data_IF_766793634064
#
_entry.id   IF_766793634064
#
_cell.length_a   1.000
_cell.length_b   1.000
_cell.length_c   1.000
_cell.angle_alpha   90.00
_cell.angle_beta   90.00
_cell.angle_gamma   90.00
#
_symmetry.space_group_name_H-M   'P 1'
#
loop_
_entity.id
_entity.type
_entity.pdbx_description
1 polymer ?
#
# COMPACT_ATOMS: atom_id res chain seq x y z
N UNK A 1 -15.59 -37.59 98.90
CA UNK A 1 -15.24 -38.53 98.16
C UNK A 1 -16.33 -38.67 97.36
N UNK A 2 -15.93 -39.09 96.01
CA UNK A 2 -16.60 -39.48 95.10
C UNK A 2 -16.78 -38.46 93.51
N UNK A 3 -15.60 -38.38 93.08
CA UNK A 3 -15.60 -38.05 91.53
C UNK A 3 -16.31 -38.47 90.51
N UNK A 4 -16.76 -38.33 89.68
CA UNK A 4 -17.18 -38.65 88.38
C UNK A 4 -17.55 -37.84 87.12
N UNK A 5 -16.58 -37.82 86.46
CA UNK A 5 -15.73 -38.11 84.72
C UNK A 5 -17.47 -37.30 84.30
N UNK A 6 -16.32 -35.89 83.52
CA UNK A 6 -16.74 -34.82 82.02
C UNK A 6 -16.36 -36.00 80.87
N UNK A 7 -16.88 -37.02 80.36
CA UNK A 7 -15.95 -37.68 79.14
C UNK A 7 -16.86 -38.28 78.42
N UNK A 8 -18.43 -37.80 78.30
CA UNK A 8 -18.91 -38.79 76.92
C UNK A 8 -19.80 -37.60 76.59
N UNK A 9 -19.55 -36.25 75.92
CA UNK A 9 -20.13 -34.84 75.60
C UNK A 9 -19.47 -34.52 74.32
N UNK A 10 -17.67 -34.91 74.36
CA UNK A 10 -16.82 -34.47 73.37
C UNK A 10 -16.72 -35.11 72.27
N UNK A 11 -17.06 -36.67 72.26
CA UNK A 11 -17.29 -37.65 71.30
C UNK A 11 -18.04 -37.27 69.68
N UNK A 12 -19.50 -36.85 70.45
CA UNK A 12 -20.11 -36.85 69.44
C UNK A 12 -20.42 -35.48 68.21
N UNK A 13 -20.04 -34.51 68.61
CA UNK A 13 -19.87 -33.38 67.90
C UNK A 13 -18.68 -33.19 66.86
N UNK A 14 -17.90 -34.34 67.17
CA UNK A 14 -16.46 -34.31 66.30
C UNK A 14 -16.94 -35.05 64.94
N UNK A 15 -17.53 -36.13 65.29
CA UNK A 15 -17.96 -37.14 64.40
C UNK A 15 -19.09 -36.47 63.08
N UNK A 16 -20.11 -35.29 63.58
CA UNK A 16 -21.00 -34.82 62.94
C UNK A 16 -20.41 -33.84 62.11
N UNK A 17 -19.07 -33.05 62.65
CA UNK A 17 -18.51 -31.88 62.30
C UNK A 17 -17.22 -32.24 60.86
N UNK A 18 -16.94 -33.48 60.79
CA UNK A 18 -16.26 -34.42 59.83
C UNK A 18 -17.06 -34.75 58.87
N UNK A 19 -18.28 -35.31 59.49
CA UNK A 19 -18.90 -36.29 58.06
C UNK A 19 -19.73 -34.42 57.44
N UNK A 20 -19.97 -33.84 58.08
CA UNK A 20 -20.62 -32.62 57.46
C UNK A 20 -20.01 -31.52 56.10
N UNK A 21 -18.26 -31.76 56.54
CA UNK A 21 -17.45 -31.39 55.81
C UNK A 21 -17.32 -31.95 55.08
N UNK A 22 -16.83 -33.30 55.06
CA UNK A 22 -16.79 -34.28 53.49
C UNK A 22 -17.88 -33.86 52.55
N UNK A 23 -19.07 -34.32 53.05
CA UNK A 23 -20.33 -34.06 52.62
C UNK A 23 -20.64 -32.65 51.57
N UNK A 24 -20.23 -31.79 52.03
CA UNK A 24 -20.69 -30.80 51.28
C UNK A 24 -19.11 -29.98 50.84
N UNK A 25 -18.09 -30.35 51.02
CA UNK A 25 -16.67 -30.67 49.81
C UNK A 25 -16.96 -31.59 48.38
N UNK A 26 -18.08 -32.70 48.69
CA UNK A 26 -18.14 -33.85 47.53
C UNK A 26 -18.87 -33.08 46.88
N UNK A 27 -20.15 -32.01 47.67
CA UNK A 27 -21.50 -31.55 46.51
C UNK A 27 -20.88 -30.60 45.94
N UNK A 28 -20.00 -29.47 46.34
CA UNK A 28 -19.47 -28.92 46.01
C UNK A 28 -18.50 -29.17 44.69
N UNK A 29 -18.11 -29.79 44.95
CA UNK A 29 -17.02 -30.32 43.82
C UNK A 29 -17.82 -30.99 43.02
N UNK A 30 -18.88 -32.13 43.06
CA UNK A 30 -19.72 -32.31 42.33
C UNK A 30 -20.72 -31.04 41.40
N UNK A 31 -21.03 -29.70 41.85
CA UNK A 31 -21.89 -28.90 41.59
C UNK A 31 -20.89 -27.80 40.69
N UNK A 32 -19.28 -28.19 40.52
CA UNK A 32 -18.73 -27.36 39.70
C UNK A 32 -17.79 -28.49 38.45
N UNK A 33 -18.35 -29.79 38.82
CA UNK A 33 -18.40 -30.62 37.95
C UNK A 33 -19.61 -30.82 37.03
N UNK A 34 -20.53 -30.38 37.31
CA UNK A 34 -21.81 -30.12 36.72
C UNK A 34 -22.48 -28.71 35.78
N UNK A 35 -21.37 -27.41 36.01
CA UNK A 35 -21.49 -26.73 35.17
C UNK A 35 -20.35 -26.55 34.76
N UNK A 36 -19.72 -27.76 33.51
CA UNK A 36 -19.60 -27.54 32.69
C UNK A 36 -20.33 -25.88 32.32
N UNK A 37 -19.78 -24.50 31.55
CA UNK A 37 -20.88 -23.60 30.66
C UNK A 37 -20.35 -24.79 29.87
N UNK A 38 -21.42 -25.17 29.04
CA UNK A 38 -21.58 -25.24 27.40
C UNK A 38 -20.10 -24.44 26.84
N UNK A 39 -18.81 -25.31 26.43
CA UNK A 39 -18.01 -24.87 26.30
C UNK A 39 -18.41 -24.46 24.44
N UNK A 40 -18.67 -22.85 24.64
CA UNK A 40 -18.64 -22.51 23.41
C UNK A 40 -17.75 -22.44 22.74
N UNK A 41 -17.73 -23.54 21.54
CA UNK A 41 -16.63 -23.68 20.67
C UNK A 41 -15.78 -21.99 20.60
N UNK A 42 -15.06 -21.37 21.25
CA UNK A 42 -14.11 -20.80 20.74
C UNK A 42 -13.72 -21.14 19.37
N UNK A 43 -13.75 -20.32 18.40
CA UNK A 43 -13.14 -21.07 17.18
C UNK A 43 -11.43 -21.16 17.10
N UNK A 44 -11.57 -22.26 16.48
CA UNK A 44 -9.88 -22.58 16.90
C UNK A 44 -9.43 -22.75 15.04
N UNK A 45 -8.10 -22.05 14.55
CA UNK A 45 -8.04 -21.68 13.26
C UNK A 45 -6.92 -23.60 13.21
N UNK A 46 -6.23 -23.66 14.01
CA UNK A 46 -5.91 -25.39 14.12
C UNK A 46 -6.46 -26.03 13.29
N UNK A 47 -7.22 -26.48 12.56
CA UNK A 47 -7.86 -27.59 11.60
C UNK A 47 -7.89 -27.03 10.44
N UNK A 48 -7.97 -25.23 9.89
CA UNK A 48 -7.65 -25.17 8.91
C UNK A 48 -6.14 -24.95 8.63
N UNK A 49 -4.85 -24.53 9.34
CA UNK A 49 -4.34 -24.32 9.48
C UNK A 49 -3.09 -25.87 9.07
N UNK A 50 -4.04 -26.64 9.91
CA UNK A 50 -3.30 -27.97 9.64
C UNK A 50 -2.99 -28.59 8.37
N UNK A 51 -3.99 -28.06 7.38
CA UNK A 51 -4.32 -28.72 5.70
C UNK A 51 -3.19 -27.41 5.25
N UNK A 52 -4.08 -26.17 5.44
CA UNK A 52 -3.34 -24.94 4.64
C UNK A 52 -2.35 -24.78 4.82
N UNK A 53 -1.22 -24.86 5.94
CA UNK A 53 -0.27 -24.38 5.93
C UNK A 53 1.37 -25.76 4.58
N UNK A 54 0.53 -26.82 4.98
CA UNK A 54 1.44 -27.82 4.16
C UNK A 54 0.71 -28.36 2.59
N UNK A 55 1.46 -28.29 1.82
CA UNK A 55 1.26 -28.67 0.76
C UNK A 55 0.94 -30.06 0.67
N UNK A 56 1.40 -31.32 1.23
CA UNK A 56 1.21 -32.78 1.18
C UNK A 56 -0.17 -32.74 1.66
N UNK A 57 -0.74 -32.27 2.30
CA UNK A 57 -2.03 -31.99 3.10
C UNK A 57 -2.96 -32.17 2.05
N UNK A 58 -3.09 -31.05 1.31
CA UNK A 58 -3.70 -30.41 0.02
C UNK A 58 -3.82 -31.44 -0.79
N UNK A 59 -5.71 -31.88 -1.30
CA UNK A 59 -6.02 -32.51 -2.31
C UNK A 59 -5.72 -31.64 -3.68
N UNK A 60 -5.88 -30.22 -3.09
CA UNK A 60 -5.74 -29.09 -4.36
C UNK A 60 -4.95 -27.83 -3.68
N UNK A 61 -3.61 -27.70 -4.39
CA UNK A 61 -2.67 -26.63 -3.80
C UNK A 61 -3.15 -25.17 -4.54
N UNK A 62 -3.45 -25.41 -6.01
CA UNK A 62 -3.61 -24.73 -6.60
C UNK A 62 -4.88 -24.61 -7.91
N UNK A 63 -5.52 -23.56 -7.75
CA UNK A 63 -6.83 -23.52 -8.05
C UNK A 63 -6.89 -22.50 -9.64
N UNK A 64 -6.63 -23.01 -11.09
CA UNK A 64 -7.59 -21.67 -11.47
C UNK A 64 -8.49 -20.58 -11.45
N UNK A 65 -7.87 -19.49 -11.20
CA UNK A 65 -9.19 -17.96 -11.07
C UNK A 65 -8.89 -18.05 -12.58
N UNK A 66 -10.56 -17.30 -13.02
CA UNK A 66 -11.11 -17.00 -14.57
C UNK A 66 -11.17 -15.92 -14.11
N UNK A 67 -10.41 -14.86 -14.91
CA UNK A 67 -11.04 -13.53 -14.63
C UNK A 67 -11.98 -13.10 -15.45
N UNK A 68 -13.05 -12.38 -14.74
CA UNK A 68 -14.47 -12.86 -15.78
C UNK A 68 -14.93 -11.87 -16.94
N UNK A 69 -13.93 -10.65 -17.24
CA UNK A 69 -14.05 -9.96 -18.29
C UNK A 69 -13.05 -10.66 -19.11
N UNK A 70 -11.47 -10.70 -18.87
CA UNK A 70 -10.47 -11.04 -19.77
C UNK A 70 -10.12 -12.17 -20.46
N UNK A 71 -10.95 -13.27 -19.65
CA UNK A 71 -10.80 -14.25 -19.59
C UNK A 71 -9.66 -14.92 -19.24
N UNK A 72 -8.66 -14.27 -18.46
CA UNK A 72 -7.64 -14.42 -18.22
C UNK A 72 -7.34 -15.46 -17.16
N UNK A 73 -6.24 -16.76 -17.62
CA UNK A 73 -6.22 -18.00 -16.33
C UNK A 73 -5.23 -17.74 -15.21
N UNK A 74 -5.50 -17.36 -14.29
CA UNK A 74 -4.98 -17.10 -13.10
C UNK A 74 -4.52 -18.32 -12.27
N UNK A 75 -3.57 -19.04 -11.91
CA UNK A 75 -3.35 -19.96 -11.17
C UNK A 75 -2.95 -19.32 -9.58
N UNK A 76 -4.04 -19.60 -8.79
CA UNK A 76 -3.62 -19.11 -7.49
C UNK A 76 -3.56 -19.95 -6.44
N UNK A 77 -2.42 -20.16 -5.39
CA UNK A 77 -2.45 -20.79 -4.32
C UNK A 77 -3.60 -20.96 -3.01
N UNK A 78 -3.50 -21.89 -2.84
CA UNK A 78 -4.35 -22.48 -1.31
C UNK A 78 -3.72 -22.59 -0.29
N UNK A 79 -2.32 -22.48 -0.55
CA UNK A 79 -1.61 -22.30 0.98
C UNK A 79 -1.93 -20.74 1.41
N UNK A 80 -1.37 -21.22 2.88
CA UNK A 80 -1.67 -19.92 3.90
C UNK A 80 0.03 -19.90 4.35
N UNK A 81 0.41 -19.12 4.24
CA UNK A 81 2.00 -18.73 5.48
C UNK A 81 1.35 -18.43 6.29
N UNK A 82 1.19 -18.95 7.75
CA UNK A 82 1.29 -18.82 9.13
C UNK A 82 1.21 -17.58 9.12
N UNK A 83 3.16 -17.37 9.30
CA UNK A 83 3.79 -16.25 9.95
C UNK A 83 3.17 -15.17 9.21
N UNK A 84 2.67 -15.30 7.48
CA UNK A 84 2.63 -14.19 6.80
C UNK A 84 0.86 -13.59 7.52
N UNK A 85 -0.24 -14.54 7.35
CA UNK A 85 -1.11 -14.69 8.00
C UNK A 85 -1.43 -14.11 9.60
N UNK A 86 -0.86 -14.40 10.41
CA UNK A 86 -0.56 -13.73 11.92
C UNK A 86 -0.18 -12.36 11.99
N UNK A 87 0.79 -11.81 10.73
CA UNK A 87 0.82 -10.26 10.85
C UNK A 87 -0.03 -9.38 9.50
N UNK A 88 -1.38 -9.71 9.67
CA UNK A 88 -1.92 -9.20 8.61
C UNK A 88 -3.43 -8.42 9.73
N UNK A 89 -4.33 -7.72 10.38
CA UNK A 89 -5.31 -7.03 10.86
C UNK A 89 -6.38 -8.41 11.05
N UNK A 90 -6.26 -9.23 9.90
CA UNK A 90 -7.40 -10.53 10.49
C UNK A 90 -6.65 -11.51 10.93
N UNK A 91 -5.23 -11.70 10.97
CA UNK A 91 -4.52 -12.58 11.68
C UNK A 91 -4.25 -12.81 13.12
N UNK A 92 -4.60 -11.85 14.19
CA UNK A 92 -4.89 -11.44 15.38
C UNK A 92 -5.20 -12.83 16.09
N UNK A 93 -5.35 -12.78 17.01
CA UNK A 93 -5.50 -13.98 17.80
C UNK A 93 -7.14 -14.32 18.33
N UNK A 94 -7.91 -13.00 18.21
CA UNK A 94 -9.57 -12.82 17.94
C UNK A 94 -9.87 -13.31 16.71
N UNK A 95 -9.51 -13.76 15.77
CA UNK A 95 -10.22 -14.52 14.39
C UNK A 95 -9.86 -14.81 14.08
N UNK A 96 -10.64 -15.65 13.43
CA UNK A 96 -11.03 -17.48 13.05
C UNK A 96 -11.04 -17.44 11.31
N UNK A 97 -10.67 -18.45 10.75
CA UNK A 97 -10.76 -18.77 9.43
C UNK A 97 -12.22 -18.71 9.14
N UNK A 98 -12.82 -19.12 9.93
CA UNK A 98 -14.78 -19.27 9.61
C UNK A 98 -15.56 -17.86 9.99
N UNK A 99 -14.89 -17.02 10.51
CA UNK A 99 -15.44 -15.84 10.80
C UNK A 99 -15.61 -15.20 9.27
N UNK A 100 -14.52 -15.57 8.66
CA UNK A 100 -14.68 -15.03 6.88
C UNK A 100 -15.51 -16.03 5.93
N UNK A 101 -14.88 -17.28 6.28
CA UNK A 101 -15.57 -18.86 5.49
C UNK A 101 -16.32 -19.12 6.37
N UNK A 102 -17.47 -18.68 6.22
CA UNK A 102 -18.61 -18.61 7.05
C UNK A 102 -19.45 -20.35 6.24
N UNK A 103 -19.12 -20.18 5.62
CA UNK A 103 -19.87 -21.59 4.90
C UNK A 103 -19.29 -22.74 5.47
N UNK A 104 -18.46 -22.65 6.44
CA UNK A 104 -18.11 -23.81 7.28
C UNK A 104 -17.81 -23.83 8.84
N UNK A 105 -18.72 -22.79 8.96
CA UNK A 105 -19.19 -22.43 10.18
C UNK A 105 -19.86 -24.11 10.98
N UNK A 106 -19.50 -24.21 11.79
CA UNK A 106 -19.49 -25.68 12.66
C UNK A 106 -19.85 -27.22 11.80
N UNK A 107 -18.65 -26.53 10.38
CA UNK A 107 -18.54 -28.00 9.61
C UNK A 107 -17.74 -29.03 10.18
N UNK A 108 -17.95 -30.46 9.66
CA UNK A 108 -16.90 -31.18 10.49
C UNK A 108 -15.87 -31.12 9.18
N UNK A 109 -14.67 -31.13 9.43
CA UNK A 109 -13.27 -30.82 8.56
C UNK A 109 -12.53 -31.91 8.72
N UNK A 110 -12.41 -33.27 9.67
CA UNK A 110 -11.81 -34.47 9.39
C UNK A 110 -11.66 -35.13 7.84
N UNK A 111 -12.18 -34.88 7.03
CA UNK A 111 -12.07 -35.29 5.47
C UNK A 111 -11.30 -34.22 4.60
N UNK A 112 -11.32 -32.81 5.34
CA UNK A 112 -11.55 -32.06 4.40
C UNK A 112 -12.81 -31.26 4.20
N UNK A 113 -13.01 -30.22 3.25
CA UNK A 113 -14.05 -29.93 2.79
C UNK A 113 -14.36 -29.22 1.58
N UNK A 114 -15.60 -29.28 0.97
CA UNK A 114 -16.28 -29.20 0.01
C UNK A 114 -15.10 -28.19 -1.03
N UNK A 115 -14.77 -28.33 -2.71
CA UNK A 115 -14.31 -27.39 -3.22
C UNK A 115 -14.92 -26.37 -3.31
N UNK A 116 -14.24 -24.72 -3.43
CA UNK A 116 -15.22 -23.95 -3.78
C UNK A 116 -16.42 -23.47 -3.10
N UNK A 117 -15.54 -22.50 -2.00
CA UNK A 117 -16.70 -21.99 -0.62
C UNK A 117 -17.12 -20.45 -1.61
N UNK A 118 -18.32 -20.64 -0.59
CA UNK A 118 -18.77 -18.79 -1.18
C UNK A 118 -17.20 -17.47 -1.28
N UNK A 119 -17.98 -16.93 -1.53
CA UNK A 119 -16.41 -15.61 -1.85
C UNK A 119 -17.32 -15.41 -0.24
N UNK A 120 -16.35 -14.81 0.85
CA UNK A 120 -15.67 -13.79 1.79
C UNK A 120 -16.84 -12.67 1.78
N UNK A 121 -17.75 -12.50 2.51
CA UNK A 121 -18.31 -11.60 3.01
C UNK A 121 -17.54 -10.29 4.04
N UNK A 122 -16.97 -9.49 2.97
CA UNK A 122 -16.46 -8.27 4.15
C UNK A 122 -17.44 -7.21 4.43
N UNK A 123 -18.53 -7.26 4.10
CA UNK A 123 -19.71 -5.94 4.17
C UNK A 123 -19.85 -6.16 5.26
N UNK A 124 -20.87 -7.05 5.06
CA UNK A 124 -22.23 -6.78 5.63
C UNK A 124 -22.19 -7.27 7.06
N UNK A 125 -20.88 -7.79 7.87
CA UNK A 125 -20.72 -7.78 9.34
C UNK A 125 -19.77 -6.93 10.11
N UNK A 126 -18.82 -6.68 8.84
CA UNK A 126 -17.86 -5.66 9.24
C UNK A 126 -16.99 -4.45 8.83
N UNK A 127 -17.44 -4.74 7.30
CA UNK A 127 -16.84 -3.29 7.05
C UNK A 127 -17.74 -2.74 5.81
N UNK A 128 -18.76 -2.30 6.84
CA UNK A 128 -20.12 -1.57 6.05
C UNK A 128 -19.91 -0.12 6.11
N UNK A 129 -19.10 1.11 6.52
CA UNK A 129 -18.85 1.93 6.67
C UNK A 129 -17.59 1.68 5.22
N UNK A 130 -16.67 1.28 5.39
CA UNK A 130 -16.20 1.51 3.99
C UNK A 130 -16.89 1.06 2.45
N UNK A 131 -17.54 0.12 2.52
CA UNK A 131 -18.56 -0.37 1.79
C UNK A 131 -19.41 0.70 1.62
N UNK A 132 -20.18 1.45 2.48
CA UNK A 132 -21.05 2.65 2.22
C UNK A 132 -20.77 3.49 1.14
N UNK A 133 -19.22 4.27 1.39
CA UNK A 133 -18.60 5.09 0.61
C UNK A 133 -18.02 4.26 -0.77
N UNK A 134 -17.87 3.25 -0.97
CA UNK A 134 -17.55 2.31 -2.04
C UNK A 134 -18.00 2.13 -2.90
N UNK A 135 -19.45 2.01 -2.48
CA UNK A 135 -20.57 2.03 -3.47
C UNK A 135 -21.29 3.02 -4.14
N UNK A 136 -20.97 4.54 -3.44
CA UNK A 136 -20.93 5.49 -4.02
C UNK A 136 -19.55 6.15 -4.72
N UNK A 137 -18.90 5.17 -5.42
CA UNK A 137 -17.39 5.21 -5.98
C UNK A 137 -17.86 5.10 -7.58
N UNK A 138 -17.51 5.91 -8.53
CA UNK A 138 -17.70 6.01 -9.79
C UNK A 138 -16.93 4.33 -10.23
N UNK A 139 -16.03 3.48 -9.67
CA UNK A 139 -16.00 2.48 -9.62
C UNK A 139 -17.19 1.22 -10.02
N UNK A 140 -17.73 1.65 -8.67
CA UNK A 140 -19.34 0.86 -8.44
C UNK A 140 -20.01 1.19 -9.73
N UNK A 141 -20.11 2.50 -10.11
CA UNK A 141 -20.73 2.97 -10.45
C UNK A 141 -21.05 2.14 -12.52
N UNK A 142 -19.58 2.50 -12.69
CA UNK A 142 -18.70 1.63 -13.81
C UNK A 142 -18.84 -0.19 -13.87
N UNK A 143 -19.22 -0.45 -12.60
CA UNK A 143 -19.64 -2.21 -12.56
C UNK A 143 -20.81 -2.02 -12.56
N UNK A 144 -21.95 -1.80 -12.32
CA UNK A 144 -23.48 -1.82 -12.72
C UNK A 144 -23.53 -1.22 -14.01
N UNK A 145 -22.59 -0.55 -14.62
CA UNK A 145 -22.95 -0.41 -16.38
C UNK A 145 -22.04 -1.38 -17.13
N UNK A 146 -21.54 -2.74 -16.17
CA UNK A 146 -20.94 -3.27 -17.11
C UNK A 146 -20.04 -3.16 -18.14
N UNK A 147 -19.17 -2.09 -18.65
CA UNK A 147 -18.78 -1.44 -19.51
C UNK A 147 -17.29 -1.62 -19.03
N UNK A 148 -17.29 -1.99 -18.25
CA UNK A 148 -15.67 -1.78 -17.93
C UNK A 148 -15.35 -3.25 -16.52
N UNK A 149 -14.18 -3.72 -16.54
CA UNK A 149 -13.54 -4.37 -15.53
C UNK A 149 -12.74 -3.28 -14.28
N UNK A 150 -13.59 -3.41 -13.29
CA UNK A 150 -12.93 -2.61 -11.99
C UNK A 150 -12.38 -3.24 -10.54
N UNK A 151 -11.90 -2.76 -10.15
CA UNK A 151 -11.46 -3.24 -8.72
C UNK A 151 -11.96 -3.48 -7.82
N UNK A 152 -12.66 -4.52 -7.11
CA UNK A 152 -12.75 -4.94 -5.94
C UNK A 152 -12.36 -4.86 -4.59
N UNK A 153 -12.69 -4.91 -3.15
CA UNK A 153 -12.11 -4.80 -2.08
C UNK A 153 -10.73 -5.39 -2.21
N UNK A 154 -10.78 -6.69 -2.32
CA UNK A 154 -9.25 -7.37 -2.48
C UNK A 154 -8.41 -7.36 -3.65
N UNK A 155 -8.95 -6.60 -4.72
CA UNK A 155 -8.07 -6.34 -5.97
C UNK A 155 -7.10 -4.29 -5.28
N UNK A 156 -8.20 -4.04 -4.11
CA UNK A 156 -7.10 -2.89 -3.74
C UNK A 156 -6.43 -3.20 -2.49
N UNK A 157 -6.78 -3.73 -1.32
CA UNK A 157 -6.63 -4.10 -0.31
C UNK A 157 -5.59 -5.38 0.17
N UNK A 158 -5.68 -6.57 -0.94
CA UNK A 158 -4.96 -7.66 -1.09
C UNK A 158 -3.85 -7.89 -1.92
N UNK A 159 -3.79 -7.00 -3.31
CA UNK A 159 -3.32 -6.75 -4.51
C UNK A 159 -1.92 -6.51 -4.03
N UNK A 160 -1.55 -5.73 -2.89
CA UNK A 160 -0.36 -4.95 -2.26
C UNK A 160 -0.09 -4.65 -1.01
N UNK A 161 -0.86 -5.60 -0.26
CA UNK A 161 -0.33 -6.07 1.34
C UNK A 161 0.67 -6.75 1.73
N UNK A 162 1.83 -6.58 1.55
CA UNK A 162 2.99 -6.86 2.18
C UNK A 162 3.82 -8.33 1.52
N UNK A 163 3.04 -8.70 0.65
CA UNK A 163 4.23 -9.94 -0.55
C UNK A 163 5.41 -9.27 -1.57
N UNK A 164 5.30 -8.05 -1.19
CA UNK A 164 6.28 -7.44 -2.73
C UNK A 164 6.70 -6.06 -1.95
N UNK A 165 7.22 -5.81 -0.54
CA UNK A 165 8.30 -4.90 -0.55
C UNK A 165 9.64 -5.87 -0.57
N UNK A 166 10.32 -5.46 -1.61
CA UNK A 166 11.65 -6.28 -1.60
C UNK A 166 12.63 -6.14 -0.71
N UNK A 167 12.03 -5.84 0.49
CA UNK A 167 13.11 -5.12 1.65
C UNK A 167 12.46 -5.92 3.05
N UNK A 168 11.32 -6.55 3.42
CA UNK A 168 11.07 -6.77 4.26
C UNK A 168 10.22 -5.88 5.46
N UNK A 169 10.17 -4.78 4.97
CA UNK A 169 9.21 -3.34 5.53
C UNK A 169 7.80 -3.69 6.01
N UNK A 170 7.97 -3.34 7.24
CA UNK A 170 6.32 -3.96 7.73
C UNK A 170 5.71 -2.54 8.01
N UNK A 171 4.32 -2.49 7.61
CA UNK A 171 3.57 -1.30 8.36
C UNK A 171 3.55 -1.57 9.68
N UNK A 172 3.24 -0.26 10.58
CA UNK A 172 2.93 -0.59 11.69
C UNK A 172 1.24 -1.03 12.28
N UNK A 173 0.97 -2.29 12.71
CA UNK A 173 -0.18 -2.43 13.01
C UNK A 173 -1.42 -1.51 13.41
N UNK A 174 -0.48 -0.71 14.38
CA UNK A 174 -1.07 0.65 15.12
C UNK A 174 -0.92 1.78 14.64
N UNK A 175 -0.93 1.83 13.39
CA UNK A 175 -0.68 3.19 12.61
C UNK A 175 -1.76 3.44 11.83
N UNK A 176 -2.47 4.35 11.69
CA UNK A 176 -3.53 4.42 10.72
C UNK A 176 -2.82 4.78 9.30
N UNK A 177 -3.73 3.37 8.29
CA UNK A 177 -3.31 3.34 7.37
C UNK A 177 -2.80 4.37 6.08
N UNK A 178 -3.81 5.29 6.52
CA UNK A 178 -3.70 6.60 6.14
C UNK A 178 -2.11 7.85 6.32
N UNK A 179 -1.72 7.54 7.02
CA UNK A 179 -0.46 8.21 7.70
C UNK A 179 1.00 6.99 7.66
N UNK A 180 0.35 6.04 7.35
CA UNK A 180 2.13 4.97 7.17
C UNK A 180 2.61 5.22 5.87
N UNK A 181 3.67 5.34 6.04
CA UNK A 181 4.42 5.79 4.68
C UNK A 181 4.72 4.87 3.76
N UNK A 182 4.87 3.26 4.31
CA UNK A 182 4.54 2.13 3.68
C UNK A 182 3.46 1.90 2.57
N UNK A 183 2.41 2.18 3.37
CA UNK A 183 0.90 2.21 3.05
C UNK A 183 0.73 3.03 2.17
N UNK A 184 1.13 4.58 2.09
CA UNK A 184 0.87 5.70 1.31
C UNK A 184 1.88 5.33 -0.17
N UNK A 185 3.08 4.82 0.00
CA UNK A 185 4.21 4.15 -1.06
C UNK A 185 3.14 3.40 -2.23
N UNK A 186 2.82 2.33 -0.94
CA UNK A 186 1.54 0.73 -1.95
C UNK A 186 0.80 1.39 -2.73
N UNK A 187 -0.09 2.10 -2.09
CA UNK A 187 -1.30 2.93 -2.53
C UNK A 187 -0.83 3.44 -4.15
N UNK A 188 0.14 4.21 -4.44
CA UNK A 188 0.61 4.66 -5.70
C UNK A 188 0.46 3.49 -6.84
N UNK A 189 1.20 2.15 -6.47
CA UNK A 189 1.54 1.46 -7.46
C UNK A 189 -0.21 0.68 -7.38
N UNK A 190 -0.90 0.73 -6.36
CA UNK A 190 -2.48 -0.09 -6.74
C UNK A 190 -3.35 0.53 -7.26
N UNK A 191 -3.44 2.02 -7.58
CA UNK A 191 -4.18 3.08 -8.58
C UNK A 191 -3.24 2.22 -9.68
N UNK A 192 -2.28 2.61 -10.10
CA UNK A 192 -1.47 2.46 -11.18
C UNK A 192 -1.32 1.04 -12.01
N UNK A 193 -1.58 -0.01 -11.38
CA UNK A 193 -2.06 -1.19 -11.95
C UNK A 193 -3.00 -1.29 -12.79
N UNK A 194 -4.13 -0.76 -13.05
CA UNK A 194 -5.29 -0.15 -13.97
C UNK A 194 -4.93 0.83 -14.83
N UNK A 195 -4.61 1.93 -13.45
CA UNK A 195 -4.55 3.39 -14.64
C UNK A 195 -3.11 3.99 -14.76
N UNK A 196 -1.89 3.45 -16.27
CA UNK A 196 -0.62 3.09 -16.00
C UNK A 196 -0.06 4.28 -16.11
N UNK A 197 -1.02 5.01 -17.18
CA UNK A 197 -0.66 6.20 -17.77
C UNK A 197 -1.14 7.81 -16.45
N UNK A 198 -1.94 7.24 -15.68
CA UNK A 198 -1.80 8.43 -14.91
C UNK A 198 -0.79 8.32 -13.51
N UNK A 199 -0.15 6.98 -13.51
CA UNK A 199 0.79 6.37 -12.98
C UNK A 199 2.72 7.22 -13.40
N UNK A 200 2.17 7.15 -14.89
CA UNK A 200 3.83 6.93 -15.49
C UNK A 200 3.46 9.48 -15.48
N UNK A 201 2.38 9.57 -15.37
CA UNK A 201 2.34 11.11 -15.59
C UNK A 201 1.90 11.99 -14.21
N UNK A 202 2.07 11.07 -13.09
CA UNK A 202 2.22 11.25 -11.93
C UNK A 202 3.64 11.14 -11.22
N UNK A 203 4.50 10.07 -11.54
CA UNK A 203 5.61 10.22 -11.13
C UNK A 203 6.56 10.83 -12.11
N UNK A 204 6.17 11.89 -12.92
CA UNK A 204 6.87 12.87 -13.38
C UNK A 204 6.39 14.08 -13.18
N UNK A 205 5.69 14.55 -12.42
CA UNK A 205 5.24 15.64 -11.23
C UNK A 205 6.07 15.82 -10.19
N UNK A 206 5.70 17.10 -9.88
CA UNK A 206 6.91 17.52 -8.25
C UNK A 206 6.31 16.81 -7.65
N UNK A 207 5.14 16.32 -7.18
CA UNK A 207 4.68 15.51 -5.98
C UNK A 207 5.40 14.29 -6.02
N UNK A 208 5.11 13.55 -7.30
CA UNK A 208 5.62 12.27 -7.85
C UNK A 208 7.42 11.65 -7.82
N UNK A 209 7.51 12.48 -8.34
CA UNK A 209 9.41 13.03 -8.16
C UNK A 209 9.92 13.07 -6.20
N UNK A 210 9.25 13.49 -5.76
CA UNK A 210 8.98 13.68 -4.44
C UNK A 210 9.18 12.29 -3.22
N UNK A 211 7.59 11.67 -4.11
CA UNK A 211 7.69 10.30 -3.48
C UNK A 211 8.59 9.67 -4.30
N UNK A 212 8.92 9.69 -4.97
CA UNK A 212 9.95 8.46 -5.83
C UNK A 212 11.83 8.84 -5.19
N UNK A 213 11.85 10.02 -4.07
CA UNK A 213 12.80 10.35 -3.27
C UNK A 213 12.28 9.06 -1.92
N UNK A 214 11.45 8.62 -1.56
CA UNK A 214 11.09 8.15 -0.57
C UNK A 214 10.22 8.78 0.54
N UNK A 215 9.90 10.43 0.23
CA UNK A 215 8.65 11.04 0.67
C UNK A 215 7.35 10.86 0.54
N UNK A 216 7.53 10.18 1.38
CA UNK A 216 5.66 9.35 1.34
C UNK A 216 4.92 9.91 2.54
N UNK A 217 5.52 10.41 3.37
CA UNK A 217 4.73 11.23 4.42
C UNK A 217 3.67 11.94 4.06
N UNK A 218 2.77 12.49 4.93
CA UNK A 218 1.58 13.52 4.62
C UNK A 218 1.99 14.80 4.62
N UNK A 219 3.44 15.08 4.22
CA UNK A 219 3.62 16.82 3.43
C UNK A 219 3.52 16.04 2.07
N UNK A 220 3.36 15.41 1.93
CA UNK A 220 3.46 14.89 0.18
C UNK A 220 2.19 14.11 -0.57
N UNK A 221 1.32 14.65 -0.83
CA UNK A 221 0.19 13.31 -1.28
C UNK A 221 0.57 12.97 -2.71
N UNK A 222 -0.61 11.63 -2.24
CA UNK A 222 -0.79 10.29 -2.98
C UNK A 222 -2.06 10.49 -3.78
N UNK A 223 -2.25 9.50 -4.53
CA UNK A 223 -3.77 9.46 -4.99
C UNK A 223 -4.52 9.69 -4.57
N UNK A 224 -4.82 9.19 -3.33
CA UNK A 224 -5.92 9.33 -2.30
C UNK A 224 -5.99 10.33 -1.65
N UNK A 225 -5.08 11.10 -1.55
CA UNK A 225 -5.25 12.15 -0.64
C UNK A 225 -6.04 13.40 -1.86
N UNK A 226 -6.04 13.10 -3.04
CA UNK A 226 -6.21 13.95 -3.98
C UNK A 226 -8.03 13.46 -4.55
N UNK A 227 -7.53 12.01 -5.03
CA UNK A 227 -8.90 11.31 -5.08
C UNK A 227 -9.92 11.17 -4.58
N UNK A 228 -9.81 10.50 -3.21
CA UNK A 228 -10.49 10.11 -1.78
C UNK A 228 -10.09 8.30 -2.18
N UNK A 229 -10.44 7.92 -0.65
CA UNK A 229 -9.89 6.44 -0.23
C UNK A 229 -11.12 5.51 -0.69
N UNK A 230 -12.16 5.34 -0.64
CA UNK A 230 -13.35 4.39 -0.91
C UNK A 230 -14.53 5.13 -2.05
N UNK A 231 -14.72 6.41 -1.48
CA UNK A 231 -15.47 7.26 -2.21
C UNK A 231 -14.64 7.88 -3.01
N UNK A 232 -14.24 7.39 -4.45
CA UNK A 232 -13.36 7.65 -5.55
C UNK A 232 -14.46 7.99 -6.45
N UNK A 233 -14.07 9.12 -6.84
CA UNK A 233 -14.82 9.94 -8.27
C UNK A 233 -14.36 10.34 -9.33
N UNK A 234 -15.39 10.47 -10.60
CA UNK A 234 -14.26 11.11 -11.88
C UNK A 234 -14.28 12.65 -11.29
N UNK A 235 -13.30 13.12 -11.72
CA UNK A 235 -13.07 14.95 -11.91
C UNK A 235 -14.45 15.14 -12.62
N UNK A 236 -15.39 14.78 -13.84
CA UNK A 236 -16.01 15.86 -13.64
C UNK A 236 -17.50 15.80 -12.66
N UNK A 237 -17.38 15.05 -11.86
CA UNK A 237 -18.29 14.66 -10.98
C UNK A 237 -18.46 16.23 -9.52
N UNK A 238 -19.26 16.74 -9.41
CA UNK A 238 -19.40 17.98 -8.55
C UNK A 238 -18.73 17.74 -7.08
N UNK A 239 -18.94 16.12 -6.52
CA UNK A 239 -18.08 16.05 -5.06
C UNK A 239 -16.95 15.38 -5.28
N UNK A 240 -16.38 15.48 -6.52
CA UNK A 240 -15.22 14.97 -6.61
C UNK A 240 -14.26 15.93 -5.82
N UNK A 241 -12.91 15.61 -5.01
CA UNK A 241 -11.60 16.02 -4.93
C UNK A 241 -11.38 16.87 -5.71
N UNK A 242 -11.25 16.52 -6.89
CA UNK A 242 -10.37 16.91 -8.12
C UNK A 242 -11.34 17.01 -8.79
N UNK A 243 -12.45 17.31 -8.41
CA UNK A 243 -13.68 18.20 -9.11
C UNK A 243 -13.67 20.13 -8.71
N UNK A 244 -14.19 20.58 -10.50
CA UNK A 244 -14.04 22.15 -10.49
C UNK A 244 -14.29 22.70 -9.35
N UNK A 245 -14.86 22.26 -8.26
CA UNK A 245 -16.11 22.91 -7.50
C UNK A 245 -15.02 22.88 -5.97
N UNK A 246 -14.31 21.63 -5.72
CA UNK A 246 -13.36 20.85 -4.48
C UNK A 246 -11.90 21.06 -4.40
N UNK A 247 -11.31 21.31 -6.31
CA UNK A 247 -9.97 21.17 -6.19
C UNK A 247 -9.43 22.22 -5.40
N UNK A 248 -10.02 23.68 -5.09
CA UNK A 248 -9.37 24.60 -5.01
C UNK A 248 -9.15 24.30 -3.15
N UNK A 249 -10.20 23.64 -2.59
CA UNK A 249 -10.11 23.00 -1.16
C UNK A 249 -8.73 21.80 -1.30
N UNK A 250 -9.07 20.86 -2.05
CA UNK A 250 -7.93 19.87 -2.03
C UNK A 250 -6.46 20.07 -2.20
N UNK A 251 -6.38 21.41 -3.40
CA UNK A 251 -4.84 21.81 -2.57
C UNK A 251 -4.86 22.61 -1.72
N UNK A 252 -5.80 22.86 -1.17
CA UNK A 252 -5.37 24.01 0.32
C UNK A 252 -5.30 23.17 1.00
N UNK A 253 -5.62 22.10 0.86
CA UNK A 253 -4.87 21.00 2.67
C UNK A 253 -3.32 21.15 3.01
N UNK A 254 -2.61 22.00 1.85
CA UNK A 254 -1.00 21.73 2.16
C UNK A 254 -0.48 23.04 1.36
N UNK A 255 -1.27 23.57 0.56
CA UNK A 255 -0.96 25.07 0.30
C UNK A 255 -2.19 25.67 0.86
N UNK A 256 -1.55 26.78 1.33
CA UNK A 256 -1.61 27.42 1.96
C UNK A 256 -2.41 28.70 1.38
N UNK A 257 -2.15 29.25 0.57
CA UNK A 257 -1.96 30.67 -0.27
C UNK A 257 -2.57 29.58 -1.70
N UNK A 258 -3.50 28.67 -1.96
CA UNK A 258 -3.88 28.33 -3.31
C UNK A 258 -4.87 28.98 -3.32
N UNK A 259 -4.84 29.55 -4.73
CA UNK A 259 -5.99 30.14 -5.32
C UNK A 259 -6.65 29.56 -6.78
N UNK A 260 -7.23 30.25 -7.56
CA UNK A 260 -7.96 29.77 -9.02
C UNK A 260 -7.06 29.80 -10.20
N UNK A 261 -6.14 30.39 -9.85
CA UNK A 261 -5.01 30.81 -11.22
C UNK A 261 -3.76 29.28 -10.26
N UNK A 262 -3.54 28.75 -9.28
CA UNK A 262 -2.91 28.20 -9.08
C UNK A 262 -3.20 26.43 -9.30
N UNK A 263 -4.45 25.98 -9.04
CA UNK A 263 -5.14 25.13 -9.17
C UNK A 263 -5.09 25.22 -10.70
N UNK A 264 -4.96 25.38 -11.88
CA UNK A 264 -5.15 25.45 -12.69
C UNK A 264 -4.13 24.48 -13.52
N UNK A 265 -2.89 24.63 -12.40
CA UNK A 265 -1.87 23.59 -13.13
C UNK A 265 -2.15 21.85 -12.83
N UNK A 266 -1.96 21.20 -13.80
CA UNK A 266 -2.09 19.51 -14.34
C UNK A 266 -1.54 18.96 -14.19
N UNK A 267 -1.54 17.88 -12.67
CA UNK A 267 -0.90 16.98 -12.31
C UNK A 267 -0.80 15.89 -12.62
N UNK A 268 -1.95 15.51 -13.84
CA UNK A 268 -1.80 14.42 -14.36
C UNK A 268 -1.43 14.45 -16.24
N UNK A 269 -0.17 15.68 -16.41
CA UNK A 269 0.01 16.15 -17.69
C UNK A 269 0.41 14.87 -18.67
N UNK A 270 -1.24 14.89 -19.57
CA UNK A 270 -0.57 13.99 -20.85
C UNK A 270 0.28 14.82 -21.78
N UNK A 271 1.56 13.86 -21.80
CA UNK A 271 2.70 13.98 -22.67
C UNK A 271 2.12 14.01 -24.22
N UNK A 272 1.26 15.08 -24.15
CA UNK A 272 0.77 14.56 -26.03
C UNK A 272 1.34 14.18 -27.62
N UNK A 273 2.74 14.32 -27.40
CA UNK A 273 2.91 14.05 -28.25
C UNK A 273 4.51 13.03 -27.88
N UNK A 274 5.53 11.80 -27.80
CA UNK A 274 6.75 11.61 -28.17
C UNK A 274 6.83 12.33 -29.55
N UNK A 275 5.71 11.70 -30.25
CA UNK A 275 5.70 11.94 -31.76
C UNK A 275 6.12 13.20 -32.20
N UNK A 276 6.04 14.33 -31.51
CA UNK A 276 6.20 16.02 -31.98
C UNK A 276 7.53 15.89 -31.72
N UNK A 277 8.50 15.45 -31.00
CA UNK A 277 10.12 15.59 -30.76
C UNK A 277 10.41 14.63 -32.04
N UNK A 278 9.89 13.78 -32.86
CA UNK A 278 10.27 13.11 -34.10
C UNK A 278 10.13 13.94 -34.81
N UNK A 279 8.77 14.78 -35.25
CA UNK A 279 8.28 15.63 -36.26
C UNK A 279 9.17 16.59 -36.20
N UNK A 280 9.68 17.13 -35.39
CA UNK A 280 10.54 18.38 -35.06
C UNK A 280 11.73 17.84 -35.31
N UNK A 281 12.52 16.38 -35.05
CA UNK A 281 13.62 16.22 -35.55
C UNK A 281 13.56 15.93 -37.08
N UNK A 282 12.69 15.23 -37.56
CA UNK A 282 12.29 15.18 -39.29
C UNK A 282 12.33 16.21 -39.65
N UNK A 283 11.44 17.70 -39.21
CA UNK A 283 11.63 18.88 -40.23
C UNK A 283 12.98 19.41 -39.79
N UNK A 284 13.60 19.75 -38.79
CA UNK A 284 14.92 19.83 -38.61
C UNK A 284 15.88 19.38 -40.30
N UNK A 285 15.86 17.95 -40.09
CA UNK A 285 16.49 17.43 -41.00
C UNK A 285 16.41 18.01 -42.37
N UNK A 286 15.30 17.67 -42.90
CA UNK A 286 14.55 18.20 -43.98
C UNK A 286 14.45 19.90 -44.13
N UNK A 287 15.05 20.90 -43.45
CA UNK A 287 15.03 22.07 -43.70
C UNK A 287 15.49 22.69 -44.76
N UNK A 288 16.43 22.01 -45.28
CA UNK A 288 16.84 22.54 -46.83
C UNK A 288 16.07 22.21 -47.88
N UNK A 289 15.12 21.22 -47.63
CA UNK A 289 14.14 20.65 -48.90
C UNK A 289 12.97 21.04 -48.52
N UNK A 290 12.20 21.39 -47.39
CA UNK A 290 10.89 21.78 -46.73
C UNK A 290 10.61 23.06 -45.82
N UNK A 291 11.25 24.20 -46.30
CA UNK A 291 11.40 25.13 -45.30
C UNK A 291 10.11 26.01 -44.82
N UNK A 292 8.89 25.71 -44.98
CA UNK A 292 7.79 25.48 -44.95
C UNK A 292 7.17 24.92 -43.79
N UNK A 293 7.11 23.78 -43.99
CA UNK A 293 7.09 22.74 -42.87
C UNK A 293 7.64 22.93 -41.32
N UNK A 294 9.12 23.43 -41.57
CA UNK A 294 9.83 23.97 -40.43
C UNK A 294 8.90 25.38 -40.06
N UNK A 295 9.00 26.16 -40.57
CA UNK A 295 8.18 27.18 -39.81
C UNK A 295 6.85 27.19 -39.26
N UNK A 296 6.27 25.96 -39.94
CA UNK A 296 5.25 25.74 -39.38
C UNK A 296 4.94 24.76 -37.54
N UNK A 297 5.99 24.15 -37.58
CA UNK A 297 6.40 23.31 -36.77
C UNK A 297 7.17 24.51 -35.45
N UNK A 298 7.91 25.29 -35.84
CA UNK A 298 8.36 26.35 -34.96
C UNK A 298 7.80 27.28 -34.53
N UNK A 299 6.23 27.39 -35.11
CA UNK A 299 5.21 28.12 -34.37
C UNK A 299 4.67 28.07 -32.99
N UNK A 300 5.03 26.30 -32.92
CA UNK A 300 3.81 25.60 -31.93
C UNK A 300 5.39 26.15 -30.62
N UNK A 301 4.02 26.33 -29.50
CA UNK A 301 4.96 26.86 -28.28
C UNK A 301 5.63 26.06 -27.49
N UNK A 302 5.08 24.83 -28.06
CA UNK A 302 6.15 23.92 -27.27
C UNK A 302 7.82 23.31 -27.51
N UNK A 303 7.39 23.86 -29.37
CA UNK A 303 8.93 23.84 -30.01
C UNK A 303 9.60 25.10 -29.36
N UNK A 304 9.32 25.72 -29.47
CA UNK A 304 9.65 27.19 -28.69
C UNK A 304 10.50 27.29 -27.17
N UNK A 305 9.61 26.50 -26.77
CA UNK A 305 10.11 26.03 -24.79
C UNK A 305 11.01 25.15 -24.83
N UNK A 306 11.48 24.26 -25.56
CA UNK A 306 12.04 23.07 -26.01
C UNK A 306 13.52 23.80 -26.28
N UNK A 307 13.19 24.86 -27.85
CA UNK A 307 14.81 25.57 -28.03
C UNK A 307 15.38 26.13 -26.61
N UNK A 308 14.74 26.99 -26.33
CA UNK A 308 15.07 27.64 -24.86
C UNK A 308 15.36 27.37 -24.02
N UNK A 309 15.33 25.76 -23.98
CA UNK A 309 15.63 25.21 -22.46
C UNK A 309 16.86 24.42 -23.41
N UNK A 310 16.89 23.61 -24.52
CA UNK A 310 18.52 23.41 -25.40
C UNK A 310 19.72 24.28 -25.33
N UNK A 311 18.92 25.60 -25.73
CA UNK A 311 19.98 26.74 -25.30
C UNK A 311 20.44 27.51 -23.87
N UNK A 312 19.65 26.98 -23.13
CA UNK A 312 20.08 27.25 -21.50
C UNK A 312 20.84 26.22 -21.20
N UNK A 313 20.69 25.15 -21.56
CA UNK A 313 21.55 24.22 -20.94
C UNK A 313 22.77 24.06 -22.05
N UNK A 314 22.94 24.44 -23.33
CA UNK A 314 23.90 24.80 -24.09
C UNK A 314 24.54 26.26 -23.78
N UNK A 315 24.31 26.87 -23.10
CA UNK A 315 24.81 27.89 -22.15
C UNK A 315 25.83 27.24 -21.15
N UNK A 316 24.76 26.37 -20.32
CA UNK A 316 25.54 25.90 -18.83
C UNK A 316 26.76 25.25 -19.26
N UNK A 317 26.26 24.44 -20.16
CA UNK A 317 27.32 23.66 -20.72
C UNK A 317 28.70 24.00 -21.26
N UNK A 318 28.40 25.15 -22.03
CA UNK A 318 29.87 26.21 -22.05
C UNK A 318 30.49 26.64 -20.92
N UNK A 319 29.84 27.66 -20.06
CA UNK A 319 30.38 28.44 -19.30
C UNK A 319 30.73 27.51 -18.14
N UNK A 320 30.52 25.71 -17.80
CA UNK A 320 31.04 24.71 -16.95
C UNK A 320 32.51 24.73 -17.57
N UNK A 321 32.06 24.13 -18.82
CA UNK A 321 33.58 23.98 -19.62
C UNK A 321 34.86 25.17 -19.66
N UNK A 322 34.32 26.20 -20.03
CA UNK A 322 34.83 27.90 -19.85
C UNK A 322 35.73 27.34 -18.61
N UNK A 323 34.94 27.76 -17.31
CA UNK A 323 35.33 27.65 -16.25
C UNK A 323 36.30 26.69 -15.60
N UNK A 324 35.85 25.41 -16.07
CA UNK A 324 37.09 23.94 -16.02
C UNK A 324 38.05 24.21 -16.38
N UNK A 325 38.30 24.89 -17.76
CA UNK A 325 39.29 25.18 -18.59
C UNK A 325 40.14 26.12 -18.08
N UNK A 326 39.34 27.08 -17.86
CA UNK A 326 40.27 28.08 -16.87
C UNK A 326 41.02 27.61 -15.50
N UNK A 327 40.16 26.74 -14.73
CA UNK A 327 40.91 26.17 -13.58
C UNK A 327 42.16 25.20 -13.96
N UNK A 328 41.86 24.62 -14.51
CA UNK A 328 43.19 23.32 -15.33
C UNK A 328 44.07 24.33 -15.17
N UNK A 329 44.10 25.05 -16.52
CA UNK A 329 45.26 26.26 -16.85
C UNK A 329 45.79 26.74 -15.91
N UNK A 330 45.05 27.29 -15.23
CA UNK A 330 45.53 28.00 -13.82
C UNK A 330 46.50 27.25 -12.93
N UNK A 331 45.96 25.93 -12.79
CA UNK A 331 46.90 24.75 -12.16
C UNK A 331 48.01 24.47 -12.66
N UNK A 332 47.76 24.36 -13.82
CA UNK A 332 49.17 24.25 -14.90
C UNK A 332 50.37 24.94 -14.64
N UNK A 333 49.91 26.02 -14.60
CA UNK A 333 50.54 27.69 -13.96
C UNK A 333 51.31 27.31 -13.16
N UNK A 334 50.91 27.46 -12.25
CA UNK A 334 51.52 26.99 -10.72
C UNK A 334 52.36 26.43 -10.62
N UNK A 335 51.37 24.98 -11.14
CA UNK A 335 52.66 23.45 -10.89
C UNK A 335 54.08 23.93 -12.03
N UNK A 336 54.15 24.82 -13.30
CA UNK A 336 55.18 24.97 -13.61
C UNK A 336 55.80 26.08 -13.08
N UNK A 337 55.50 26.99 -12.41
CA UNK A 337 55.66 28.56 -11.52
C UNK A 337 56.73 27.64 -10.12
N UNK A 338 55.96 26.49 -9.66
CA UNK A 338 56.77 25.84 -8.77
C UNK A 338 57.87 25.22 -8.73
N UNK A 339 57.76 24.51 -10.30
CA UNK A 339 59.11 23.75 -10.45
C UNK A 339 59.90 24.76 -10.69
N UNK A 340 59.63 25.57 -11.76
CA UNK A 340 60.93 26.49 -11.89
C UNK A 340 61.83 27.53 -10.42
N UNK A 341 60.74 27.46 -9.31
CA UNK A 341 61.39 27.61 -8.10
C UNK A 341 62.40 26.66 -7.85
N UNK A 342 62.17 25.32 -7.81
CA UNK A 342 62.27 24.61 -7.46
C UNK A 342 64.11 24.04 -7.89
N UNK A 343 64.03 24.91 -9.29
CA UNK A 343 64.99 24.38 -10.26
C UNK A 343 65.99 25.90 -9.61
N UNK A 344 65.74 27.03 -9.29
CA UNK A 344 66.78 27.86 -8.99
C UNK A 344 67.18 28.46 -7.73
N UNK A 345 66.23 27.53 -6.48
CA UNK A 345 66.56 27.05 -5.23
C UNK A 345 68.23 25.89 -5.19
N UNK A 346 68.38 25.16 -6.43
CA UNK A 346 69.32 24.06 -6.37
C UNK A 346 70.59 24.88 -7.16
N UNK A 347 70.64 26.05 -7.58
CA UNK A 347 71.56 26.53 -8.67
C UNK A 347 72.19 27.44 -7.56
N UNK A 348 71.65 28.37 -6.53
CA UNK A 348 71.99 28.77 -5.28
C UNK A 348 73.23 28.05 -4.26
N UNK A 349 73.00 26.76 -4.19
CA UNK A 349 73.43 25.67 -3.35
C UNK A 349 74.68 25.22 -4.13
N UNK A 350 75.88 25.74 -5.11
CA UNK A 350 76.61 25.10 -5.77
C UNK A 350 77.60 26.38 -6.14
#
# INVERSE_FOLDING_TARGET
MGYKSEKKLILGTLSVFMKCRLSVFLVVSIAIIGLSPAVSTAGDNGPCLECHTNLDKLKVAEKAKIEPITGEIKVVSLLIDETIFKTTAHGGEDFFCTDCHQDLDGADLSEGHKPNLKPVDCITFCHDDPADEYLQSSHVKLMKENTKDVPTCKDCHFGLTYRFTPVGEKSPMYVPRGTDPLHRKLTIQSCGSCHQDYLDSYKNNAHGQVTALGHTTTDVPVCFDCHGKHKILNSSEPESKVGKEKILETCGSCHANANASFVKHIEHPQIKNIKYYKTLLTALKNARNDPENLKKVLKNPQTILCIVFVMYIGILGFTFSSFGLHSLLTWFATARDEHKRKGHANEEHH
#
